data_IF_085647275948
#
_entry.id   IF_085647275948
#
_cell.length_a   1.000
_cell.length_b   1.000
_cell.length_c   1.000
_cell.angle_alpha   90.00
_cell.angle_beta   90.00
_cell.angle_gamma   90.00
#
_symmetry.space_group_name_H-M   'P 1'
#
loop_
_entity.id
_entity.type
_entity.pdbx_description
1 polymer ?
#
# COMPACT_ATOMS: atom_id res chain seq x y z
N UNK A 1 16.35 20.78 -2.19
CA UNK A 1 15.26 20.31 -2.46
C UNK A 1 13.85 21.51 -2.52
N UNK A 2 13.26 21.69 -3.43
CA UNK A 2 12.59 22.56 -3.39
C UNK A 2 11.08 22.28 -2.66
N UNK A 3 10.29 21.01 -3.32
CA UNK A 3 9.78 20.30 -2.50
C UNK A 3 9.22 18.53 -2.24
N UNK A 4 8.60 18.01 -1.49
CA UNK A 4 8.65 16.18 -1.24
C UNK A 4 7.32 16.09 -1.20
N UNK A 5 6.98 15.18 -2.08
CA UNK A 5 5.40 14.58 -1.81
C UNK A 5 5.62 12.97 -2.14
N UNK A 6 4.29 12.47 -2.07
CA UNK A 6 4.02 11.27 -2.51
C UNK A 6 3.58 10.93 -4.08
N UNK A 7 3.49 9.69 -4.70
CA UNK A 7 2.42 9.29 -5.20
C UNK A 7 3.09 7.70 -5.70
N UNK A 8 1.39 7.26 -5.80
CA UNK A 8 1.74 5.72 -5.45
C UNK A 8 2.23 5.19 -4.07
N UNK A 9 3.53 4.47 -4.14
CA UNK A 9 4.64 4.04 -2.81
C UNK A 9 5.92 4.59 -3.27
N UNK A 10 6.07 5.77 -3.94
CA UNK A 10 7.42 6.04 -4.49
C UNK A 10 6.78 7.89 -3.06
N UNK A 11 8.02 8.19 -2.59
CA UNK A 11 8.54 9.87 -2.41
C UNK A 11 9.41 10.26 -3.12
N UNK A 12 8.65 11.33 -3.79
CA UNK A 12 9.74 12.62 -4.41
C UNK A 12 9.46 13.12 -4.04
N UNK A 13 11.25 13.88 -4.15
CA UNK A 13 12.11 14.81 -3.73
C UNK A 13 12.01 16.09 -4.96
N UNK A 14 11.67 16.79 -5.32
CA UNK A 14 12.06 17.98 -6.20
C UNK A 14 12.90 18.71 -5.93
N UNK A 15 14.19 18.71 -7.15
CA UNK A 15 15.10 19.04 -6.67
C UNK A 15 15.33 20.51 -7.98
N UNK A 16 16.61 21.16 -7.82
CA UNK A 16 16.73 22.61 -8.66
C UNK A 16 16.65 22.04 -10.10
N UNK A 17 16.85 20.88 -10.25
CA UNK A 17 16.91 20.24 -11.68
C UNK A 17 16.45 18.75 -11.90
N UNK A 18 15.62 18.36 -12.23
CA UNK A 18 14.95 16.82 -11.78
C UNK A 18 14.59 16.63 -10.38
N UNK A 19 14.36 15.71 -10.65
CA UNK A 19 13.67 14.60 -9.48
C UNK A 19 14.46 13.05 -8.91
N UNK A 20 14.04 13.19 -7.52
CA UNK A 20 14.92 11.77 -6.74
C UNK A 20 13.79 11.11 -6.45
N UNK A 21 13.76 10.34 -6.79
CA UNK A 21 12.28 9.12 -5.96
C UNK A 21 12.67 8.11 -5.44
N UNK A 22 12.39 7.63 -4.71
CA UNK A 22 12.47 6.44 -3.75
C UNK A 22 10.89 5.61 -3.43
N UNK A 23 11.57 4.46 -4.10
CA UNK A 23 10.59 3.27 -3.13
C UNK A 23 11.06 2.44 -2.50
N UNK A 24 10.40 2.54 -1.17
CA UNK A 24 10.66 1.93 -0.42
C UNK A 24 10.62 0.07 -0.16
N UNK A 25 10.07 -0.30 -0.95
CA UNK A 25 9.81 -1.81 -1.19
C UNK A 25 8.95 -2.25 0.13
N UNK A 26 9.87 -3.05 0.75
CA UNK A 26 9.41 -4.44 1.81
C UNK A 26 9.82 -3.95 3.18
N UNK A 27 11.40 -3.34 3.37
CA UNK A 27 12.06 -3.20 4.30
C UNK A 27 12.81 -1.82 4.23
N UNK A 28 12.49 -0.93 3.36
CA UNK A 28 13.32 0.48 3.24
C UNK A 28 12.90 1.40 4.31
N UNK A 29 13.51 2.28 4.58
CA UNK A 29 13.18 3.67 5.88
C UNK A 29 13.58 4.78 5.59
N UNK A 30 13.80 5.36 5.80
CA UNK A 30 14.50 6.62 6.08
C UNK A 30 15.06 6.86 7.44
N UNK A 31 16.28 7.27 7.61
CA UNK A 31 16.65 7.67 9.39
C UNK A 31 17.76 8.88 9.27
N UNK A 32 17.54 9.73 10.04
CA UNK A 32 17.97 10.85 10.66
C UNK A 32 19.39 10.85 11.40
N UNK A 33 19.31 9.71 11.97
CA UNK A 33 20.22 9.28 13.33
C UNK A 33 21.69 8.58 12.24
N UNK A 34 22.66 8.49 12.65
CA UNK A 34 23.95 8.30 12.08
C UNK A 34 23.37 6.54 12.58
N UNK A 35 23.86 5.29 12.01
CA UNK A 35 23.33 4.16 12.33
C UNK A 35 24.52 3.55 12.99
N UNK A 36 24.36 2.39 13.97
CA UNK A 36 25.52 1.96 14.46
C UNK A 36 26.42 1.40 13.25
N UNK A 37 27.62 1.00 13.71
CA UNK A 37 28.82 0.57 12.93
C UNK A 37 28.33 -0.94 12.22
N UNK A 38 27.50 -1.89 12.66
CA UNK A 38 26.86 -3.12 12.39
C UNK A 38 25.72 -2.49 11.35
N UNK A 39 24.93 -1.74 11.43
CA UNK A 39 23.95 -1.22 10.33
C UNK A 39 24.23 -0.66 8.81
N UNK A 40 25.79 -0.10 8.55
CA UNK A 40 26.41 0.42 7.93
C UNK A 40 25.99 -0.55 6.17
N UNK A 41 25.94 -1.92 6.65
CA UNK A 41 25.58 -3.07 5.35
C UNK A 41 24.43 -2.54 5.14
N UNK A 42 23.52 -2.18 5.56
CA UNK A 42 22.18 -1.50 5.53
C UNK A 42 21.55 -0.73 4.74
N UNK A 43 22.67 -0.15 4.69
CA UNK A 43 22.36 1.84 4.40
C UNK A 43 22.85 1.55 2.59
N UNK A 44 22.02 1.84 1.29
CA UNK A 44 21.48 1.73 0.67
C UNK A 44 22.42 3.54 -0.60
N UNK A 45 22.04 4.49 0.61
CA UNK A 45 22.01 5.46 -0.15
C UNK A 45 22.22 6.91 0.93
N UNK A 46 22.48 7.93 0.99
CA UNK A 46 22.89 8.03 1.59
C UNK A 46 22.39 10.07 0.71
N UNK A 47 22.09 11.24 1.78
CA UNK A 47 21.81 12.52 1.28
C UNK A 47 22.53 12.99 2.49
N UNK A 48 23.51 14.05 1.75
CA UNK A 48 24.12 14.97 2.74
C UNK A 48 23.80 16.36 2.40
N UNK A 49 23.33 16.98 3.35
CA UNK A 49 22.54 18.58 3.16
C UNK A 49 23.52 19.35 3.57
N UNK A 50 23.21 21.07 3.03
CA UNK A 50 24.25 21.46 2.76
C UNK A 50 24.62 22.49 4.61
N UNK A 51 23.41 21.82 5.49
CA UNK A 51 23.70 22.28 6.94
C UNK A 51 24.63 21.01 7.23
N UNK A 52 25.34 20.02 6.97
CA UNK A 52 25.99 19.28 7.64
C UNK A 52 24.97 17.82 7.98
N UNK A 53 23.45 17.98 8.21
CA UNK A 53 22.66 16.84 7.93
C UNK A 53 22.29 15.66 7.11
N UNK A 54 22.03 14.70 7.32
CA UNK A 54 22.58 13.42 7.02
C UNK A 54 20.97 12.98 6.59
N UNK A 55 20.60 12.20 5.85
CA UNK A 55 19.22 11.17 5.08
C UNK A 55 19.51 10.23 4.60
N UNK A 56 19.50 8.85 5.63
CA UNK A 56 20.34 7.67 4.85
C UNK A 56 19.05 6.62 5.08
N UNK A 57 19.07 6.05 3.40
CA UNK A 57 18.21 5.07 3.07
C UNK A 57 18.46 3.85 3.76
N UNK A 58 18.15 3.52 4.67
CA UNK A 58 18.31 1.76 4.88
C UNK A 58 17.22 0.74 4.56
N UNK A 59 18.31 -0.22 4.13
CA UNK A 59 17.22 -1.41 3.61
C UNK A 59 17.97 -3.02 3.75
N UNK A 60 17.37 -3.21 4.68
CA UNK A 60 17.86 -4.73 5.30
C UNK A 60 17.76 -5.94 4.33
N UNK A 61 16.96 -5.83 3.43
CA UNK A 61 16.38 -6.97 2.01
C UNK A 61 17.26 -5.99 0.71
N UNK A 62 17.78 -4.87 0.67
CA UNK A 62 18.14 -4.05 -0.76
C UNK A 62 17.36 -4.33 -1.72
N UNK A 63 15.95 -4.39 -1.18
CA UNK A 63 14.71 -4.64 -3.02
C UNK A 63 14.67 -2.70 -2.89
N UNK A 64 14.57 -2.12 -1.88
CA UNK A 64 14.22 -0.84 -2.23
C UNK A 64 15.50 -0.18 -3.34
N UNK A 65 14.63 1.08 -4.24
CA UNK A 65 15.19 1.81 -5.29
C UNK A 65 15.22 3.28 -5.00
N UNK A 66 16.13 3.79 -5.54
CA UNK A 66 16.72 5.33 -5.81
C UNK A 66 16.10 5.33 -7.12
N UNK A 67 15.86 6.62 -8.09
CA UNK A 67 16.02 6.95 -9.10
C UNK A 67 16.06 8.55 -9.28
N UNK A 68 17.15 9.11 -10.11
CA UNK A 68 17.07 10.32 -10.36
C UNK A 68 16.68 10.37 -11.98
N UNK A 69 16.01 11.01 -12.15
CA UNK A 69 15.05 11.74 -13.43
C UNK A 69 15.26 13.38 -13.77
N UNK A 70 14.89 13.57 -14.99
CA UNK A 70 14.66 14.80 -15.14
C UNK A 70 12.84 15.27 -15.53
N UNK A 71 12.15 14.12 -15.52
CA UNK A 71 11.21 14.47 -15.41
C UNK A 71 9.87 13.00 -14.85
N UNK A 72 8.88 13.38 -14.61
CA UNK A 72 8.12 12.10 -14.06
C UNK A 72 7.01 11.29 -15.12
N UNK A 73 7.43 11.18 -16.43
CA UNK A 73 6.19 10.91 -17.22
C UNK A 73 6.32 9.03 -17.27
N UNK A 74 7.49 8.66 -16.96
CA UNK A 74 7.35 7.56 -16.95
C UNK A 74 6.83 6.55 -15.64
N UNK A 75 6.61 7.68 -14.57
CA UNK A 75 6.10 7.13 -13.55
C UNK A 75 4.51 7.58 -13.54
N UNK A 76 3.97 8.42 -14.24
CA UNK A 76 2.52 9.01 -14.09
C UNK A 76 1.92 7.89 -15.33
N UNK A 77 2.80 6.90 -16.34
CA UNK A 77 2.14 6.48 -17.41
C UNK A 77 2.11 5.14 -16.41
N UNK A 78 2.83 4.98 -15.78
CA UNK A 78 2.81 3.37 -14.81
C UNK A 78 1.54 3.57 -13.40
N UNK A 79 1.31 4.57 -13.18
CA UNK A 79 0.30 4.39 -12.07
C UNK A 79 -1.21 4.62 -12.42
N UNK A 80 -1.75 4.14 -11.94
CA UNK A 80 -3.18 4.68 -11.76
C UNK A 80 -3.83 5.53 -11.10
N UNK A 81 -5.20 5.93 -10.83
CA UNK A 81 -5.52 6.94 -10.27
C UNK A 81 -4.99 7.09 -7.92
N UNK A 82 -4.54 8.19 -7.71
CA UNK A 82 -4.74 7.86 -6.40
C UNK A 82 -6.18 7.53 -5.70
N UNK A 83 -6.24 6.57 -4.65
CA UNK A 83 -7.16 5.96 -4.12
C UNK A 83 -7.69 7.54 -2.75
N UNK A 84 -7.03 7.97 -2.75
CA UNK A 84 -7.70 9.17 -2.05
C UNK A 84 -8.13 10.19 -2.54
N UNK A 85 -7.87 10.17 -3.69
CA UNK A 85 -8.44 11.54 -4.83
C UNK A 85 -9.71 11.25 -5.04
N UNK A 86 -10.09 12.87 -5.65
CA UNK A 86 -11.67 12.94 -6.07
C UNK A 86 -12.06 11.93 -7.66
N UNK A 87 -10.17 11.47 -8.08
CA UNK A 87 -11.05 10.95 -9.22
C UNK A 87 -11.30 9.18 -8.69
N UNK A 88 -10.95 9.18 -7.60
CA UNK A 88 -11.72 7.42 -7.39
C UNK A 88 -13.33 7.60 -6.91
N UNK A 89 -14.21 7.47 -7.64
CA UNK A 89 -15.57 7.36 -7.88
C UNK A 89 -16.02 5.68 -7.93
N UNK A 90 -16.88 5.55 -7.38
CA UNK A 90 -17.72 4.51 -7.09
C UNK A 90 -18.20 3.95 -8.55
N UNK A 91 -18.82 4.94 -9.52
CA UNK A 91 -19.15 5.00 -11.05
C UNK A 91 -17.51 5.06 -11.64
N UNK A 92 -16.68 5.67 -11.53
CA UNK A 92 -15.09 5.39 -12.22
C UNK A 92 -15.14 3.82 -11.79
N UNK A 93 -14.90 3.14 -10.66
CA UNK A 93 -14.38 2.14 -10.21
C UNK A 93 -15.48 1.00 -10.67
N UNK A 94 -16.55 1.12 -11.14
CA UNK A 94 -17.82 0.02 -11.65
C UNK A 94 -17.23 0.21 -13.05
N UNK A 95 -17.43 1.31 -13.69
CA UNK A 95 -16.73 1.46 -15.21
C UNK A 95 -15.67 0.10 -15.45
N UNK A 96 -14.81 0.53 -14.70
CA UNK A 96 -13.28 -0.22 -14.50
C UNK A 96 -12.99 -1.79 -14.47
N UNK A 97 -14.24 -2.31 -13.33
CA UNK A 97 -14.55 -3.36 -13.15
C UNK A 97 -15.59 -3.66 -14.43
N UNK A 98 -16.04 -3.39 -14.80
CA UNK A 98 -17.09 -3.90 -15.91
C UNK A 98 -16.37 -4.41 -17.33
N UNK A 99 -15.14 -3.51 -17.16
CA UNK A 99 -14.09 -3.67 -18.45
C UNK A 99 -12.86 -5.03 -18.42
N UNK A 100 -12.83 -5.58 -17.31
CA UNK A 100 -12.08 -6.54 -17.12
C UNK A 100 -12.34 -7.89 -16.62
N UNK A 101 -11.86 -8.61 -17.08
CA UNK A 101 -12.21 -10.34 -16.51
C UNK A 101 -10.99 -10.76 -15.79
N UNK A 102 -11.04 -9.74 -14.27
CA UNK A 102 -9.60 -10.61 -13.63
C UNK A 102 -10.29 -10.69 -11.79
N UNK A 103 -9.67 -11.44 -11.33
CA UNK A 103 -9.45 -11.78 -9.97
C UNK A 103 -9.61 -10.61 -9.69
N UNK A 104 -10.41 -9.83 -8.33
CA UNK A 104 -10.37 -8.63 -7.54
C UNK A 104 -9.47 -8.73 -6.58
N UNK A 105 -8.92 -9.57 -6.43
CA UNK A 105 -7.84 -8.89 -5.19
C UNK A 105 -6.32 -8.71 -6.27
N UNK A 106 -6.08 -9.65 -7.23
CA UNK A 106 -4.75 -9.24 -7.91
C UNK A 106 -4.83 -7.83 -9.29
N UNK A 107 -6.42 -7.55 -9.50
CA UNK A 107 -6.72 -6.22 -9.83
C UNK A 107 -6.57 -4.94 -8.78
N UNK A 108 -7.25 -5.28 -7.66
CA UNK A 108 -7.19 -4.02 -6.56
C UNK A 108 -5.13 -3.63 -6.48
N UNK A 109 -4.60 -4.47 -6.69
CA UNK A 109 -2.76 -4.98 -6.46
C UNK A 109 -2.37 -4.06 -7.55
N UNK A 110 -3.00 -3.99 -9.08
CA UNK A 110 -2.82 -3.41 -9.79
C UNK A 110 -2.11 -1.92 -9.66
N UNK A 111 -0.84 -1.65 -9.80
CA UNK A 111 -0.68 -0.46 -9.73
C UNK A 111 -1.30 0.78 -10.69
N UNK A 112 -1.25 0.10 -11.74
CA UNK A 112 -1.65 1.02 -13.34
C UNK A 112 -3.40 1.59 -13.23
N UNK A 113 -4.34 0.50 -12.20
CA UNK A 113 -5.46 0.72 -12.08
C UNK A 113 -5.39 1.80 -10.76
N UNK A 114 -5.09 1.31 -9.54
CA UNK A 114 -5.47 2.32 -8.12
C UNK A 114 -3.71 2.46 -7.73
N UNK A 115 -3.03 3.36 -7.27
CA UNK A 115 -2.00 3.93 -7.04
C UNK A 115 -1.78 3.45 -5.43
N UNK A 116 -0.66 2.73 -5.29
CA UNK A 116 -0.36 2.99 -3.89
C UNK A 116 -1.11 1.61 -3.08
N UNK A 117 -2.20 1.00 -3.41
CA UNK A 117 -2.77 -0.31 -2.54
C UNK A 117 -2.08 -1.44 -2.69
N UNK A 118 -1.91 -2.00 -1.73
CA UNK A 118 -0.97 -2.81 -0.98
C UNK A 118 -2.09 -4.17 -0.36
N UNK A 119 -0.81 -5.08 -0.36
CA UNK A 119 -1.44 -6.85 0.15
C UNK A 119 -2.15 -6.38 1.66
N UNK A 120 -2.42 -5.87 2.16
CA UNK A 120 -2.57 -5.83 3.51
C UNK A 120 -4.27 -4.89 3.07
N UNK A 121 -4.34 -3.77 2.85
CA UNK A 121 -5.53 -2.86 2.60
C UNK A 121 -6.49 -3.09 1.69
N UNK A 122 -5.53 -4.01 0.71
CA UNK A 122 -7.02 -5.36 -0.72
C UNK A 122 -7.71 -5.69 0.12
N UNK A 123 -7.21 -7.02 1.31
CA UNK A 123 -7.37 -8.11 1.96
C UNK A 123 -8.77 -7.38 2.81
N UNK A 124 -8.43 -6.18 3.78
CA UNK A 124 -9.07 -5.22 4.59
C UNK A 124 -10.19 -4.83 4.05
N UNK A 125 -10.37 -4.25 2.58
CA UNK A 125 -10.97 -3.45 1.63
C UNK A 125 -12.00 -4.57 1.29
N UNK A 126 -11.65 -6.14 0.92
CA UNK A 126 -12.54 -6.63 0.20
C UNK A 126 -13.39 -7.33 1.22
N UNK A 127 -12.86 -7.43 2.59
CA UNK A 127 -13.60 -7.80 4.00
C UNK A 127 -14.71 -6.81 3.92
N UNK A 128 -14.24 -5.85 3.90
CA UNK A 128 -15.13 -4.61 4.18
C UNK A 128 -16.46 -4.47 2.92
N UNK A 129 -16.44 -5.22 2.00
CA UNK A 129 -17.36 -4.72 0.62
C UNK A 129 -18.05 -6.01 0.51
N UNK A 130 -17.64 -7.30 1.69
CA UNK A 130 -17.92 -8.15 1.40
C UNK A 130 -18.01 -9.11 -0.11
N UNK A 131 -16.35 -9.06 -0.44
CA UNK A 131 -16.65 -9.26 -2.19
C UNK A 131 -15.22 -10.28 -1.92
N UNK A 132 -15.34 -11.59 -2.52
CA UNK A 132 -14.58 -12.85 -2.13
C UNK A 132 -13.25 -12.20 -3.16
N UNK A 133 -11.63 -12.64 -2.53
CA UNK A 133 -11.02 -11.96 -3.15
C UNK A 133 -10.57 -12.35 -4.48
N UNK A 134 -10.89 -13.80 -4.96
CA UNK A 134 -11.07 -14.90 -6.17
C UNK A 134 -12.47 -13.94 -7.04
N UNK A 135 -13.68 -13.08 -6.73
CA UNK A 135 -14.43 -12.51 -7.29
C UNK A 135 -13.61 -12.05 -8.70
N UNK A 136 -14.52 -12.49 -9.69
CA UNK A 136 -14.19 -12.21 -11.12
C UNK A 136 -14.98 -10.43 -11.38
N UNK A 137 -14.48 -9.46 -11.52
CA UNK A 137 -14.48 -8.28 -11.49
C UNK A 137 -15.33 -7.90 -12.26
N UNK A 138 -15.90 -8.19 -13.57
CA UNK A 138 -17.01 -7.42 -14.10
C UNK A 138 -18.12 -8.40 -13.74
N UNK A 139 -18.41 -9.00 -12.44
CA UNK A 139 -19.81 -9.37 -11.93
C UNK A 139 -19.54 -8.76 -10.65
N UNK A 140 -18.92 -7.77 -10.57
CA UNK A 140 -19.31 -7.32 -9.70
C UNK A 140 -20.46 -6.45 -9.89
N UNK A 141 -21.62 -6.38 -8.75
CA UNK A 141 -22.70 -5.43 -9.17
C UNK A 141 -22.25 -3.69 -8.43
N UNK A 142 -23.26 -2.88 -8.69
CA UNK A 142 -23.19 -1.31 -8.14
C UNK A 142 -22.86 -1.45 -6.93
N UNK A 143 -24.02 -1.66 -6.22
CA UNK A 143 -23.76 -1.44 -4.45
C UNK A 143 -22.34 -2.49 -4.08
N UNK A 144 -22.34 -3.71 -4.32
CA UNK A 144 -20.85 -3.78 -3.82
C UNK A 144 -19.58 -2.76 -4.40
N UNK A 145 -19.42 -3.03 -5.55
CA UNK A 145 -18.65 -1.38 -6.31
C UNK A 145 -18.48 -0.30 -5.21
N UNK A 146 -19.88 0.62 -4.72
CA UNK A 146 -19.92 1.77 -3.97
C UNK A 146 -19.70 1.05 -2.79
N UNK A 147 -19.59 -0.18 -1.83
CA UNK A 147 -19.09 -0.40 -0.64
C UNK A 147 -17.22 -0.64 -0.69
N UNK A 148 -17.46 -1.21 -1.92
CA UNK A 148 -15.86 -1.32 -2.02
C UNK A 148 -14.76 0.30 -2.01
N UNK A 149 -15.21 1.42 -3.21
CA UNK A 149 -14.91 2.24 -3.18
C UNK A 149 -14.98 3.01 -2.03
N UNK A 150 -15.99 3.14 -0.82
CA UNK A 150 -15.72 3.76 0.45
C UNK A 150 -14.91 2.70 1.78
N UNK A 151 -14.46 1.48 1.16
CA UNK A 151 -13.97 0.69 2.09
C UNK A 151 -12.24 1.19 1.46
N UNK A 152 -11.89 1.16 0.50
CA UNK A 152 -10.92 1.50 0.45
C UNK A 152 -10.36 2.84 0.54
N UNK A 153 -10.70 4.27 0.99
CA UNK A 153 -10.64 5.32 1.25
C UNK A 153 -10.61 5.25 2.80
N UNK A 154 -12.09 4.49 3.83
CA UNK A 154 -12.03 4.64 4.83
C UNK A 154 -10.19 3.98 5.69
N UNK A 155 -10.09 2.66 5.24
CA UNK A 155 -9.26 1.57 5.26
C UNK A 155 -8.04 2.64 5.19
N UNK A 156 -7.70 3.41 4.11
CA UNK A 156 -6.59 4.05 3.72
C UNK A 156 -6.41 5.51 4.90
N UNK A 157 -7.20 6.23 4.61
CA UNK A 157 -7.36 7.61 5.66
C UNK A 157 -7.15 6.50 7.01
N UNK A 158 -7.73 5.73 7.80
CA UNK A 158 -7.55 5.02 8.90
C UNK A 158 -6.30 4.69 9.11
N UNK A 159 -5.53 4.04 7.86
CA UNK A 159 -4.22 3.99 8.41
C UNK A 159 -3.19 5.03 8.33
N UNK A 160 -3.15 6.56 7.53
CA UNK A 160 -2.74 7.01 7.47
C UNK A 160 -2.93 8.00 8.64
N UNK A 161 -3.93 7.82 9.75
CA UNK A 161 -4.20 8.66 10.89
C UNK A 161 -3.56 7.44 11.96
N UNK A 162 -3.37 6.39 11.85
CA UNK A 162 -2.92 5.49 12.99
C UNK A 162 -0.93 5.39 12.22
N UNK A 163 -0.38 6.40 11.69
CA UNK A 163 0.62 6.67 10.96
C UNK A 163 0.99 5.20 10.37
N UNK A 164 0.64 4.34 9.95
CA UNK A 164 0.53 2.81 8.85
C UNK A 164 0.26 1.65 9.66
N UNK A 165 0.66 0.84 9.14
CA UNK A 165 0.86 -0.99 9.88
C UNK A 165 2.17 -1.67 9.89
N UNK A 166 2.66 -1.23 10.97
CA UNK A 166 4.05 -2.56 11.20
C UNK A 166 3.79 -4.03 11.78
N UNK A 167 3.66 -4.31 10.79
CA UNK A 167 3.44 -6.14 11.12
C UNK A 167 4.98 -6.84 11.00
N UNK A 168 6.52 -6.10 10.97
CA UNK A 168 7.64 -6.60 11.19
C UNK A 168 8.54 -5.91 11.13
N UNK A 169 8.78 -5.13 10.31
CA UNK A 169 9.71 -4.21 9.76
C UNK A 169 9.41 -3.02 9.21
N UNK A 170 8.26 -2.43 8.98
CA UNK A 170 8.01 -1.20 9.07
C UNK A 170 7.73 0.01 10.15
N UNK A 171 8.71 0.98 10.32
CA UNK A 171 8.78 2.07 10.83
C UNK A 171 9.10 3.25 10.74
N UNK A 172 9.42 4.04 11.13
CA UNK A 172 8.99 5.51 10.37
C UNK A 172 10.04 6.71 12.02
N UNK A 173 10.60 7.71 12.06
CA UNK A 173 11.10 8.28 12.59
C UNK A 173 11.71 7.55 13.29
N UNK A 174 12.49 7.82 14.60
CA UNK A 174 13.23 6.90 15.52
C UNK A 174 12.92 5.62 15.97
N UNK A 175 12.48 4.57 14.91
CA UNK A 175 11.99 3.44 15.18
C UNK A 175 10.44 3.81 15.60
N UNK A 176 9.41 4.48 15.48
CA UNK A 176 8.62 4.48 15.90
C UNK A 176 7.65 3.60 15.08
N UNK A 177 6.16 2.95 15.53
CA UNK A 177 5.50 1.95 14.35
C UNK A 177 4.07 2.11 14.43
N UNK A 178 3.70 2.01 13.30
CA UNK A 178 2.38 2.26 12.98
C UNK A 178 1.62 1.36 13.83
N UNK A 179 0.28 2.05 14.45
CA UNK A 179 -0.95 1.53 14.94
C UNK A 179 -1.89 0.63 14.55
N UNK A 180 -1.89 0.60 13.01
CA UNK A 180 -3.11 0.01 12.19
C UNK A 180 -3.54 -1.24 12.17
N UNK A 181 -2.12 -2.20 12.76
CA UNK A 181 -2.10 -3.16 13.35
C UNK A 181 -3.15 -3.87 13.65
N UNK A 182 -3.69 -3.23 14.89
CA UNK A 182 -4.37 -3.49 16.09
C UNK A 182 -6.16 -3.22 15.18
N UNK A 183 -6.24 -2.87 14.28
CA UNK A 183 -7.97 -2.44 13.69
C UNK A 183 -7.67 -3.51 12.39
N UNK A 184 -7.10 -4.25 11.74
CA UNK A 184 -6.94 -5.27 11.60
C UNK A 184 -8.20 -6.20 12.04
N UNK A 185 -8.81 -6.47 10.57
CA UNK A 185 -9.78 -7.27 10.39
C UNK A 185 -9.44 -8.70 10.09
N UNK A 186 -8.90 -8.90 9.20
CA UNK A 186 -8.64 -10.18 8.15
C UNK A 186 -7.22 -10.49 8.10
N UNK A 187 -6.95 -9.08 8.12
CA UNK A 187 -5.15 -9.48 7.34
C UNK A 187 -4.49 -10.15 8.70
N UNK A 188 -3.85 -10.98 8.50
CA UNK A 188 -2.74 -11.59 9.66
C UNK A 188 -3.72 -12.31 10.75
N UNK A 189 -4.63 -12.51 10.59
CA UNK A 189 -5.66 -13.15 11.64
C UNK A 189 -6.34 -14.69 11.47
N UNK A 190 -5.21 -15.28 10.81
CA UNK A 190 -5.95 -16.94 10.28
C UNK A 190 -6.47 -17.40 11.12
N UNK A 191 -7.24 -18.32 11.79
CA UNK A 191 -7.89 -19.11 12.78
C UNK A 191 -8.59 -18.15 14.01
N UNK A 192 -8.32 -16.91 13.40
CA UNK A 192 -9.01 -15.73 14.56
C UNK A 192 -10.43 -15.88 14.44
N UNK A 193 -11.22 -15.44 15.23
CA UNK A 193 -12.77 -14.96 15.02
C UNK A 193 -12.81 -13.67 14.27
N UNK A 194 -14.14 -13.87 13.06
CA UNK A 194 -14.20 -12.82 12.05
C UNK A 194 -15.13 -12.38 13.22
N UNK A 195 -14.63 -10.64 13.44
CA UNK A 195 -15.60 -9.54 14.02
C UNK A 195 -17.17 -9.62 13.12
N UNK A 196 -17.57 -9.87 12.16
CA UNK A 196 -19.17 -9.69 12.36
C UNK A 196 -19.69 -11.57 11.96
N UNK A 197 -19.13 -12.85 11.97
CA UNK A 197 -19.86 -13.71 12.20
C UNK A 197 -19.45 -14.76 13.07
N UNK A 198 -18.65 -14.45 13.63
CA UNK A 198 -17.31 -15.57 14.56
C UNK A 198 -16.64 -16.52 13.74
N UNK A 199 -16.94 -16.44 12.07
CA UNK A 199 -16.62 -17.80 11.77
C UNK A 199 -15.02 -17.76 11.66
N UNK A 200 -14.08 -18.83 11.56
CA UNK A 200 -12.57 -18.57 11.66
C UNK A 200 -11.96 -17.50 10.49
N UNK A 201 -11.23 -17.13 10.36
CA UNK A 201 -11.01 -16.22 9.80
C UNK A 201 -10.04 -17.46 8.53
N UNK A 202 -9.94 -17.37 7.14
CA UNK A 202 -9.40 -18.28 6.37
C UNK A 202 -8.01 -17.68 5.60
N UNK A 203 -6.98 -18.15 5.22
CA UNK A 203 -5.84 -17.97 4.47
C UNK A 203 -5.65 -18.63 3.28
N UNK A 204 -5.29 -18.26 1.98
CA UNK A 204 -5.19 -18.77 0.34
C UNK A 204 -4.08 -18.02 0.15
N UNK A 205 -4.09 -18.68 -1.64
CA UNK A 205 -2.87 -17.96 -1.77
C UNK A 205 -3.70 -17.30 -3.27
N UNK A 206 -3.49 -16.24 -3.50
CA UNK A 206 -4.17 -15.24 -4.78
C UNK A 206 -2.72 -14.91 -5.59
N UNK A 207 -2.74 -15.27 -6.88
CA UNK A 207 -1.27 -15.06 -7.25
C UNK A 207 -0.08 -14.27 -6.61
N UNK A 208 0.29 -15.77 -5.91
CA UNK A 208 1.18 -16.04 -5.01
C UNK A 208 1.25 -15.24 -3.48
N UNK A 209 0.23 -14.58 -3.19
CA UNK A 209 0.02 -13.59 -2.45
C UNK A 209 -0.82 -14.13 -1.30
N UNK A 210 -0.26 -14.38 0.15
CA UNK A 210 -1.22 -15.10 1.35
C UNK A 210 -2.25 -13.71 0.79
N UNK A 211 -3.55 -14.42 1.51
CA UNK A 211 -4.49 -13.78 1.12
C UNK A 211 -5.85 -14.17 2.50
N UNK A 212 -6.43 -13.40 3.20
CA UNK A 212 -7.29 -14.02 4.43
C UNK A 212 -8.44 -12.58 4.13
N UNK A 213 -9.46 -13.93 4.41
CA UNK A 213 -11.12 -13.59 4.44
C UNK A 213 -11.80 -14.65 5.21
N UNK A 214 -13.07 -13.97 5.26
CA UNK A 214 -14.16 -14.63 6.13
C UNK A 214 -14.89 -15.40 4.68
N UNK A 215 -14.85 -16.84 5.14
CA UNK A 215 -15.93 -17.52 4.11
C UNK A 215 -16.94 -17.18 4.16
N UNK A 216 -17.76 -16.92 5.20
CA UNK A 216 -19.44 -16.45 5.33
C UNK A 216 -19.34 -15.18 5.18
N UNK A 217 -18.45 -14.31 5.59
CA UNK A 217 -19.10 -12.78 4.76
C UNK A 217 -18.85 -12.60 3.26
N UNK A 218 -17.35 -13.53 3.00
CA UNK A 218 -17.22 -13.32 1.02
C UNK A 218 -17.48 -14.95 0.33
N UNK A 219 -18.50 -14.84 0.20
CA UNK A 219 -18.95 -15.89 -0.47
C UNK A 219 -18.45 -15.88 -2.01
N UNK A 220 -18.08 -16.72 -2.75
CA UNK A 220 -17.60 -16.47 -4.18
C UNK A 220 -18.74 -16.13 -5.12
#
# INVERSE_FOLDING_TARGET
IQSIWRRGKFIIMELNSGFLLFHLKMTGRFILELPDKSEFKYISFQLIFNDGSNLFFRDTRKFGRAYICQNLDWLEDRLGIEPLSNHLTSTWLYQQLKQRRRMMKPLLMDQRLIAGLGNIYVDEALWQAKIHPKAISFKIGKVRCIKLCLAIKDILSSAIKYKGTTIIDYSYGSNEKGRFKNELKVFGRINKPCSRCSLSISKIFVSQRGTYYCKKCQPV
#
